data_IF_495519745767
#
_entry.id   IF_495519745767
#
_cell.length_a   1.000
_cell.length_b   1.000
_cell.length_c   1.000
_cell.angle_alpha   90.00
_cell.angle_beta   90.00
_cell.angle_gamma   90.00
#
_symmetry.space_group_name_H-M   'P 1'
#
loop_
_entity.id
_entity.type
_entity.pdbx_description
1 polymer ?
#
# COMPACT_ATOMS: atom_id res chain seq x y z
N UNK A 1 16.59 45.92 -26.42
CA UNK A 1 16.58 44.46 -25.09
C UNK A 1 15.34 43.96 -24.21
N UNK A 2 14.73 44.93 -24.11
CA UNK A 2 13.31 44.26 -23.29
C UNK A 2 12.46 43.12 -24.46
N UNK A 3 12.29 43.07 -25.18
CA UNK A 3 11.71 41.58 -26.06
C UNK A 3 12.54 40.94 -25.57
N UNK A 4 13.73 40.67 -25.76
CA UNK A 4 14.56 39.08 -25.46
C UNK A 4 14.33 38.77 -23.64
N UNK A 5 14.01 39.45 -22.87
CA UNK A 5 13.43 39.05 -21.87
C UNK A 5 12.48 38.54 -21.65
N UNK A 6 11.50 38.74 -22.70
CA UNK A 6 10.15 38.82 -22.44
C UNK A 6 10.40 37.18 -23.15
N UNK A 7 10.78 36.86 -24.20
CA UNK A 7 10.89 35.65 -24.79
C UNK A 7 11.70 34.42 -23.67
N UNK A 8 12.41 35.12 -22.97
CA UNK A 8 13.14 34.17 -22.47
C UNK A 8 12.42 33.83 -20.71
N UNK A 9 11.17 34.92 -20.51
CA UNK A 9 10.10 34.60 -19.52
C UNK A 9 9.15 33.80 -19.72
N UNK A 10 8.64 33.88 -20.62
CA UNK A 10 7.87 33.04 -21.32
C UNK A 10 8.42 31.54 -21.54
N UNK A 11 9.45 31.57 -21.94
CA UNK A 11 10.17 29.74 -22.15
C UNK A 11 10.73 29.44 -20.61
N UNK A 12 10.55 30.32 -19.83
CA UNK A 12 10.83 29.60 -18.47
C UNK A 12 9.79 29.18 -17.97
N UNK A 13 7.98 30.16 -18.10
CA UNK A 13 7.39 29.81 -17.57
C UNK A 13 6.26 28.49 -18.48
N UNK A 14 6.85 27.91 -19.55
CA UNK A 14 6.18 27.00 -20.32
C UNK A 14 7.26 25.70 -19.77
N UNK A 15 8.12 25.63 -19.07
CA UNK A 15 8.99 24.73 -18.36
C UNK A 15 8.34 24.51 -16.92
N UNK A 16 7.76 25.13 -16.36
CA UNK A 16 7.17 25.07 -15.25
C UNK A 16 5.77 24.52 -15.23
N UNK A 17 5.27 24.34 -16.57
CA UNK A 17 3.73 23.93 -16.65
C UNK A 17 3.88 22.03 -16.77
N UNK A 18 5.38 22.01 -16.92
CA UNK A 18 5.50 20.19 -17.07
C UNK A 18 5.33 19.47 -16.20
N UNK A 19 5.64 20.14 -15.05
CA UNK A 19 5.75 19.28 -13.94
C UNK A 19 4.69 19.12 -12.92
N UNK A 20 3.25 19.57 -13.28
CA UNK A 20 2.08 18.72 -12.62
C UNK A 20 1.70 17.22 -13.08
N UNK A 21 2.08 16.26 -13.07
CA UNK A 21 1.56 15.46 -13.55
C UNK A 21 1.06 15.12 -12.29
N UNK A 22 -0.25 15.11 -12.59
CA UNK A 22 -1.61 14.89 -11.71
C UNK A 22 -1.20 13.39 -11.27
N UNK A 23 -1.28 13.32 -9.78
CA UNK A 23 -0.66 12.55 -8.98
C UNK A 23 -2.23 11.75 -8.97
N UNK A 24 -2.20 10.17 -9.80
CA UNK A 24 -3.37 9.35 -10.42
C UNK A 24 -3.34 9.22 -9.04
N UNK A 25 -5.10 9.52 -9.02
CA UNK A 25 -5.91 9.50 -8.25
C UNK A 25 -5.93 7.86 -7.45
N UNK A 26 -4.96 8.21 -6.13
CA UNK A 26 -5.08 6.72 -5.34
C UNK A 26 -6.51 6.78 -4.41
N UNK A 27 -6.79 5.20 -4.16
CA UNK A 27 -6.48 4.45 -5.06
C UNK A 27 -7.83 4.78 -6.43
N UNK A 28 -7.44 4.10 -7.85
CA UNK A 28 -7.87 3.63 -8.56
C UNK A 28 -8.05 2.23 -9.13
N UNK A 29 -7.78 1.62 -8.51
CA UNK A 29 -8.04 0.17 -9.05
C UNK A 29 -8.04 -0.69 -7.51
N UNK A 30 -8.45 -1.40 -6.84
CA UNK A 30 -9.17 -2.62 -6.03
C UNK A 30 -7.46 -2.72 -5.24
N UNK A 31 -7.77 -2.52 -3.52
CA UNK A 31 -6.80 -2.85 -2.46
C UNK A 31 -6.99 -4.15 -2.21
N UNK A 32 -5.61 -4.69 -2.33
CA UNK A 32 -5.77 -6.49 -1.46
C UNK A 32 -4.90 -5.80 -0.02
N UNK A 33 -5.84 -7.00 1.26
CA UNK A 33 -5.62 -7.25 2.76
C UNK A 33 -5.61 -8.41 2.86
N UNK A 34 -4.33 -8.51 2.81
CA UNK A 34 -3.46 -9.75 3.42
C UNK A 34 -3.97 -10.04 4.83
N UNK A 35 -4.77 -11.68 5.30
CA UNK A 35 -4.87 -12.06 6.29
C UNK A 35 -3.70 -12.78 6.67
N UNK A 36 -2.89 -13.44 7.74
CA UNK A 36 -2.04 -14.32 7.55
C UNK A 36 -2.59 -15.32 8.49
N UNK A 37 -3.59 -15.60 8.54
CA UNK A 37 -4.17 -16.80 8.95
C UNK A 37 -5.65 -17.34 7.85
N UNK A 38 -5.94 -18.71 8.31
CA UNK A 38 -6.93 -19.38 7.46
C UNK A 38 -8.10 -18.91 7.79
N UNK A 39 -9.13 -18.68 6.33
CA UNK A 39 -10.20 -18.18 6.67
C UNK A 39 -11.49 -18.55 7.39
N UNK A 40 -12.16 -18.00 7.94
CA UNK A 40 -12.85 -17.89 9.14
C UNK A 40 -12.52 -17.99 10.53
N UNK A 41 -11.34 -18.12 11.09
CA UNK A 41 -10.85 -17.63 12.18
C UNK A 41 -11.28 -15.71 12.51
N UNK A 42 -10.73 -15.49 13.77
CA UNK A 42 -11.14 -14.61 14.25
C UNK A 42 -10.71 -13.25 13.59
N UNK A 43 -9.51 -13.57 13.13
CA UNK A 43 -8.63 -12.32 12.49
C UNK A 43 -8.95 -12.03 11.10
N UNK A 44 -9.62 -13.35 10.35
CA UNK A 44 -10.04 -12.96 9.17
C UNK A 44 -11.10 -11.97 9.20
N UNK A 45 -12.32 -12.63 10.56
CA UNK A 45 -13.32 -11.98 10.68
C UNK A 45 -13.14 -10.26 10.44
N UNK A 46 -12.31 -10.00 11.45
CA UNK A 46 -11.62 -8.80 11.64
C UNK A 46 -11.50 -7.86 10.41
N UNK A 47 -10.49 -8.45 9.85
CA UNK A 47 -9.79 -8.46 8.52
C UNK A 47 -10.99 -7.84 7.25
N UNK A 48 -11.98 -8.38 7.35
CA UNK A 48 -12.65 -8.42 6.15
C UNK A 48 -13.94 -7.61 7.14
N UNK A 49 -14.18 -7.33 8.11
CA UNK A 49 -14.86 -6.24 8.41
C UNK A 49 -14.02 -4.54 8.19
N UNK A 50 -12.30 -4.86 8.35
CA UNK A 50 -11.54 -3.63 7.95
C UNK A 50 -11.74 -3.53 7.03
N UNK A 51 -11.77 -4.59 5.49
CA UNK A 51 -11.47 -4.15 4.42
C UNK A 51 -12.61 -4.17 3.95
N UNK A 52 -14.03 -4.04 4.30
CA UNK A 52 -15.32 -3.49 4.08
C UNK A 52 -15.49 -1.82 4.67
N UNK A 53 -15.22 -1.48 5.53
CA UNK A 53 -14.47 -0.33 6.45
C UNK A 53 -13.80 0.40 5.17
N UNK A 54 -12.92 0.40 5.04
CA UNK A 54 -11.88 0.80 4.15
C UNK A 54 -12.26 0.93 2.85
N UNK A 55 -13.09 -0.08 2.41
CA UNK A 55 -13.86 0.04 1.40
C UNK A 55 -14.83 1.26 0.50
N UNK A 56 -15.30 1.09 1.82
CA UNK A 56 -16.88 2.37 1.69
C UNK A 56 -15.65 4.07 1.83
N UNK A 57 -14.53 4.12 2.62
CA UNK A 57 -13.40 4.97 2.64
C UNK A 57 -12.74 5.38 1.70
N UNK A 58 -11.99 4.45 1.21
CA UNK A 58 -11.44 4.71 -0.38
C UNK A 58 -11.89 4.33 -1.70
N UNK A 59 -13.79 4.80 -1.10
CA UNK A 59 -14.43 4.43 -2.57
C UNK A 59 -13.83 3.02 -3.31
N UNK A 60 -13.07 2.24 -3.16
CA UNK A 60 -12.27 1.12 -3.99
C UNK A 60 -12.65 -0.11 -3.14
N UNK A 61 -12.80 -1.17 -3.84
CA UNK A 61 -12.80 -2.35 -3.37
C UNK A 61 -11.67 -3.08 -2.36
N UNK A 62 -11.87 -3.68 -1.10
CA UNK A 62 -10.93 -4.13 -0.51
C UNK A 62 -11.18 -5.51 -0.76
N UNK A 63 -10.12 -6.55 -1.32
CA UNK A 63 -10.20 -7.93 -1.31
C UNK A 63 -9.05 -8.19 -0.39
N UNK A 64 -9.88 -8.96 0.48
CA UNK A 64 -8.97 -9.81 1.71
C UNK A 64 -8.71 -11.26 0.49
N UNK A 65 -7.58 -11.50 0.84
CA UNK A 65 -6.22 -12.60 0.55
C UNK A 65 -5.53 -13.53 2.02
N UNK A 66 -6.15 -14.54 2.66
CA UNK A 66 -5.40 -15.46 3.00
C UNK A 66 -4.15 -16.01 2.71
N UNK A 67 -3.14 -15.48 3.53
CA UNK A 67 -1.96 -16.39 3.55
C UNK A 67 -1.15 -16.87 4.89
N UNK A 68 -2.03 -17.86 5.55
CA UNK A 68 -1.42 -18.71 6.47
C UNK A 68 -0.46 -19.29 6.41
N UNK A 69 0.57 -19.54 7.41
CA UNK A 69 1.51 -20.10 7.41
C UNK A 69 3.42 -19.62 8.65
N UNK A 70 3.98 -20.29 8.80
CA UNK A 70 4.83 -19.59 9.77
C UNK A 70 4.14 -18.48 10.75
N UNK A 71 3.69 -18.95 11.22
CA UNK A 71 3.29 -18.03 12.40
C UNK A 71 2.40 -16.79 11.94
N UNK A 72 1.75 -16.52 11.06
CA UNK A 72 1.95 -15.61 10.37
C UNK A 72 2.67 -14.31 9.26
N UNK A 73 3.84 -15.08 9.35
CA UNK A 73 4.93 -14.48 9.24
C UNK A 73 4.84 -14.45 7.44
N UNK A 74 4.32 -15.56 6.93
CA UNK A 74 4.41 -15.87 5.22
C UNK A 74 4.01 -14.68 4.54
N UNK A 75 2.41 -13.72 4.99
CA UNK A 75 2.06 -13.15 4.31
C UNK A 75 3.03 -11.59 4.34
N UNK A 76 3.42 -11.73 5.57
CA UNK A 76 4.82 -10.14 5.67
C UNK A 76 5.90 -10.32 4.67
N UNK A 77 6.31 -11.72 4.31
CA UNK A 77 7.46 -11.74 3.62
C UNK A 77 6.78 -11.72 2.18
N UNK A 78 5.66 -11.91 1.75
CA UNK A 78 5.34 -11.55 0.72
C UNK A 78 5.31 -10.08 0.35
N UNK A 79 5.13 -9.58 1.44
CA UNK A 79 5.48 -7.71 0.94
C UNK A 79 6.43 -7.17 0.87
N UNK A 80 7.20 -7.75 1.28
CA UNK A 80 8.83 -7.70 1.00
C UNK A 80 9.09 -7.46 -0.60
N UNK A 81 8.04 -8.28 -1.11
CA UNK A 81 8.71 -8.65 -2.36
C UNK A 81 7.66 -7.84 -3.69
N UNK A 82 7.03 -6.97 -2.96
CA UNK A 82 6.06 -6.30 -3.88
C UNK A 82 6.37 -4.98 -4.10
N UNK A 83 5.73 -4.34 -4.60
CA UNK A 83 6.06 -2.72 -5.00
C UNK A 83 5.44 -1.88 -3.86
N UNK A 84 5.75 -1.00 -3.37
CA UNK A 84 5.27 -0.11 -2.25
C UNK A 84 4.54 0.92 -2.81
N UNK A 85 3.08 0.63 -3.34
CA UNK A 85 2.17 1.17 -3.82
C UNK A 85 1.10 1.88 -3.31
N UNK A 86 1.12 1.00 -2.38
CA UNK A 86 0.04 1.06 -1.58
C UNK A 86 -1.57 0.53 -1.65
N UNK A 87 -1.32 -0.74 -2.83
CA UNK A 87 -2.30 -1.77 -3.30
C UNK A 87 -2.37 -2.58 -3.06
N UNK A 88 -1.22 -3.30 -1.76
CA UNK A 88 -1.61 -4.44 -1.30
C UNK A 88 -1.15 -3.81 0.38
N UNK A 89 -2.16 -4.68 1.46
CA UNK A 89 -1.80 -4.13 3.05
C UNK A 89 -1.89 -5.40 3.50
N UNK A 90 -1.11 -5.69 4.63
CA UNK A 90 -1.16 -6.46 5.41
C UNK A 90 -1.14 -6.66 6.79
N UNK A 91 -2.39 -7.52 7.44
CA UNK A 91 -2.10 -7.35 8.75
C UNK A 91 -1.01 -7.79 9.18
N UNK A 92 -0.65 -7.56 10.60
CA UNK A 92 0.70 -7.97 10.90
C UNK A 92 0.15 -8.94 12.51
N UNK A 93 0.71 -9.82 12.70
CA UNK A 93 0.64 -10.51 13.68
C UNK A 93 1.69 -9.83 14.92
N UNK A 94 1.65 -10.04 15.72
CA UNK A 94 2.51 -9.76 16.99
C UNK A 94 3.87 -10.56 16.65
N UNK A 95 3.50 -12.25 16.67
CA UNK A 95 4.38 -13.06 16.40
C UNK A 95 5.67 -12.96 16.09
N UNK A 96 5.17 -11.90 14.65
CA UNK A 96 6.12 -10.90 13.87
C UNK A 96 7.43 -10.40 14.77
N UNK A 97 6.69 -9.85 15.62
CA UNK A 97 7.65 -8.97 16.56
C UNK A 97 8.42 -9.58 17.31
N UNK A 98 7.79 -10.22 18.01
CA UNK A 98 8.45 -11.41 18.86
C UNK A 98 9.43 -12.14 18.49
N UNK A 99 9.50 -12.85 17.26
CA UNK A 99 10.32 -13.75 16.54
C UNK A 99 12.10 -13.54 16.93
N UNK A 100 12.27 -12.44 16.47
CA UNK A 100 14.01 -12.31 17.13
C UNK A 100 14.17 -12.09 18.37
N UNK A 101 13.43 -12.40 19.21
CA UNK A 101 13.18 -12.57 20.61
C UNK A 101 13.36 -14.16 21.42
N UNK A 102 12.71 -14.92 20.82
CA UNK A 102 11.89 -16.42 20.83
C UNK A 102 13.09 -16.80 20.35
N UNK A 103 13.36 -16.61 18.61
CA UNK A 103 14.43 -17.77 18.01
C UNK A 103 15.54 -17.24 18.27
N UNK A 104 16.79 -17.80 18.90
CA UNK A 104 18.18 -17.02 18.83
C UNK A 104 18.38 -17.76 17.11
N UNK A 105 18.13 -16.83 16.44
CA UNK A 105 19.11 -16.81 14.68
C UNK A 105 20.08 -17.27 14.57
N UNK A 106 21.07 -18.57 14.98
CA UNK A 106 22.12 -18.82 14.25
C UNK A 106 22.49 -18.15 13.14
#
# INVERSE_FOLDING_TARGET
MQRRFIAIALACAALAATGAHAQADYPNQPVTLIVPYAPGGTTDVVGRALAQSLGKQLKQSVIVENKPGAGGTLGVVEMLRTKPDGYRLTMVPVSVFRQPYVQKTQ
#
